data_IF_731446946890
#
_entry.id   IF_731446946890
#
_cell.length_a   1.000
_cell.length_b   1.000
_cell.length_c   1.000
_cell.angle_alpha   90.00
_cell.angle_beta   90.00
_cell.angle_gamma   90.00
#
_symmetry.space_group_name_H-M   'P 1'
#
loop_
_entity.id
_entity.type
_entity.pdbx_description
1 polymer ?
#
# COMPACT_ATOMS: atom_id res chain seq x y z
N UNK A 1 1.27 -52.52 26.11
CA UNK A 1 1.05 -51.71 24.85
C UNK A 1 0.88 -50.42 25.42
N UNK A 2 1.45 -49.23 24.86
CA UNK A 2 0.38 -47.57 24.96
C UNK A 2 1.26 -46.55 25.47
N UNK A 3 2.71 -46.93 26.18
CA UNK A 3 3.15 -45.61 26.87
C UNK A 3 4.11 -44.43 25.68
N UNK A 4 3.67 -44.57 24.70
CA UNK A 4 3.67 -43.08 23.89
C UNK A 4 3.01 -42.45 23.33
N UNK A 5 1.38 -42.95 23.86
CA UNK A 5 0.04 -42.06 23.22
C UNK A 5 -0.12 -41.91 25.01
N UNK A 6 0.30 -42.24 25.89
CA UNK A 6 -0.06 -41.31 27.25
C UNK A 6 0.94 -40.15 26.93
N UNK A 7 2.90 -40.13 26.51
CA UNK A 7 3.53 -39.31 26.65
C UNK A 7 2.88 -38.22 26.12
N UNK A 8 2.59 -38.82 24.48
CA UNK A 8 2.07 -37.59 23.76
C UNK A 8 0.56 -36.86 24.06
N UNK A 9 0.25 -37.21 25.08
CA UNK A 9 -1.33 -36.83 25.75
C UNK A 9 -1.12 -35.97 27.12
N UNK A 10 -0.23 -36.18 27.37
CA UNK A 10 0.77 -35.68 28.80
C UNK A 10 1.17 -34.29 28.11
N UNK A 11 2.29 -34.52 27.37
CA UNK A 11 2.76 -33.08 26.30
C UNK A 11 1.79 -32.44 25.15
N UNK A 12 0.84 -32.61 24.88
CA UNK A 12 -0.79 -31.79 24.61
C UNK A 12 -1.37 -31.47 25.48
N UNK A 13 -1.81 -31.91 26.90
CA UNK A 13 -2.07 -31.45 27.82
C UNK A 13 -1.32 -30.05 28.19
N UNK A 14 -0.32 -30.64 28.84
CA UNK A 14 0.61 -29.48 29.37
C UNK A 14 1.14 -28.27 28.51
N UNK A 15 0.93 -28.47 26.75
CA UNK A 15 1.08 -27.42 26.03
C UNK A 15 -0.39 -26.86 25.89
N UNK A 16 -1.57 -27.85 26.19
CA UNK A 16 -2.96 -26.56 26.10
C UNK A 16 -3.06 -25.86 27.38
N UNK A 17 -2.24 -26.38 28.37
CA UNK A 17 -2.27 -25.10 29.80
C UNK A 17 -1.44 -24.17 29.92
N UNK A 18 -0.50 -24.40 29.17
CA UNK A 18 0.68 -23.02 28.79
C UNK A 18 -0.04 -22.54 27.88
N UNK A 19 -1.11 -22.39 26.89
CA UNK A 19 -1.46 -21.55 26.05
C UNK A 19 -2.55 -21.12 26.83
N UNK A 20 -3.37 -21.40 27.73
CA UNK A 20 -4.36 -20.90 28.46
C UNK A 20 -3.79 -20.02 29.44
N UNK A 21 -2.54 -20.59 30.14
CA UNK A 21 -1.98 -19.33 30.71
C UNK A 21 -1.25 -18.07 30.03
N UNK A 22 -0.64 -18.59 28.94
CA UNK A 22 -0.23 -17.59 27.96
C UNK A 22 -1.64 -16.41 27.93
N UNK A 23 -2.52 -17.10 27.83
CA UNK A 23 -4.08 -16.06 27.19
C UNK A 23 -3.88 -15.59 28.23
N UNK A 24 -4.67 -16.07 29.76
CA UNK A 24 -4.64 -15.36 30.45
C UNK A 24 -4.04 -13.95 31.12
N UNK A 25 -2.61 -14.09 30.56
CA UNK A 25 -1.38 -13.34 31.11
C UNK A 25 -1.66 -11.91 30.08
N UNK A 26 -2.93 -12.40 28.92
CA UNK A 26 -2.41 -10.86 27.87
C UNK A 26 -2.10 -11.29 26.75
N UNK A 27 -1.40 -12.46 26.84
CA UNK A 27 -0.02 -12.60 25.74
C UNK A 27 -0.84 -12.73 24.22
N UNK A 28 -1.85 -13.12 24.34
CA UNK A 28 -2.40 -13.34 22.61
C UNK A 28 -2.95 -11.98 22.48
N UNK A 29 -4.12 -11.32 23.41
CA UNK A 29 -4.50 -10.04 23.39
C UNK A 29 -3.32 -8.94 23.23
N UNK A 30 -1.96 -9.01 23.61
CA UNK A 30 -0.95 -7.96 23.01
C UNK A 30 -0.50 -8.35 22.02
N UNK A 31 -0.16 -9.65 21.87
CA UNK A 31 0.12 -10.46 20.61
C UNK A 31 -0.63 -10.12 19.24
N UNK A 32 -1.84 -9.79 19.41
CA UNK A 32 -2.76 -9.94 18.41
C UNK A 32 -3.01 -8.45 18.14
N UNK A 33 -3.37 -7.67 18.99
CA UNK A 33 -2.92 -5.81 18.78
C UNK A 33 -1.38 -5.33 18.27
N UNK A 34 -0.67 -6.17 19.19
CA UNK A 34 1.03 -5.72 18.04
C UNK A 34 1.07 -6.30 16.50
N UNK A 35 0.75 -7.84 16.09
CA UNK A 35 1.02 -8.37 15.03
C UNK A 35 0.02 -8.18 13.83
N UNK A 36 -1.26 -7.85 14.25
CA UNK A 36 -2.51 -7.61 13.14
C UNK A 36 -1.83 -7.04 12.09
N UNK A 37 -0.98 -6.06 12.18
CA UNK A 37 -0.27 -5.13 11.11
C UNK A 37 0.52 -6.29 9.93
N UNK A 38 1.29 -6.91 10.75
CA UNK A 38 2.12 -7.71 9.85
C UNK A 38 1.01 -8.78 9.74
N UNK A 39 0.30 -9.10 9.82
CA UNK A 39 -1.13 -10.34 9.33
C UNK A 39 -1.16 -9.79 7.72
N UNK A 40 -1.54 -8.66 7.58
CA UNK A 40 -1.61 -7.95 6.28
C UNK A 40 -0.28 -7.29 5.80
N UNK A 41 1.18 -7.03 6.26
CA UNK A 41 2.35 -6.57 5.54
C UNK A 41 2.61 -7.57 4.73
N UNK A 42 2.68 -9.54 5.52
CA UNK A 42 3.28 -10.44 5.33
C UNK A 42 2.95 -10.31 3.72
N UNK A 43 1.91 -10.80 3.42
CA UNK A 43 1.30 -11.12 2.29
C UNK A 43 1.69 -10.01 0.98
N UNK A 44 1.73 -8.76 1.72
CA UNK A 44 2.00 -7.96 0.71
C UNK A 44 3.40 -8.31 0.34
N UNK A 45 4.20 -8.31 1.18
CA UNK A 45 5.68 -8.38 0.88
C UNK A 45 6.14 -10.18 0.05
N UNK A 46 5.56 -10.88 0.51
CA UNK A 46 4.98 -12.52 -0.34
C UNK A 46 5.01 -12.04 -1.45
N UNK A 47 4.02 -11.29 -2.02
CA UNK A 47 3.47 -10.78 -3.34
C UNK A 47 4.60 -10.74 -4.47
N UNK A 48 5.38 -9.44 -3.26
CA UNK A 48 6.50 -8.64 -4.42
C UNK A 48 7.74 -9.84 -4.50
N UNK A 49 7.77 -10.69 -3.47
CA UNK A 49 8.97 -11.56 -3.67
C UNK A 49 8.63 -12.46 -4.75
N UNK A 50 7.54 -13.21 -4.63
CA UNK A 50 6.83 -14.23 -5.39
C UNK A 50 6.93 -13.34 -7.04
N UNK A 51 6.84 -11.96 -6.97
CA UNK A 51 6.51 -11.21 -8.41
C UNK A 51 8.58 -10.98 -9.25
N UNK A 52 9.02 -10.52 -7.74
CA UNK A 52 10.84 -10.60 -8.41
C UNK A 52 11.13 -11.97 -8.72
N UNK A 53 10.53 -13.27 -8.05
CA UNK A 53 11.39 -14.39 -8.16
C UNK A 53 10.61 -14.91 -9.63
N UNK A 54 10.04 -14.38 -10.37
CA UNK A 54 8.95 -14.87 -11.57
C UNK A 54 8.58 -15.70 -11.14
N UNK A 55 7.65 -16.24 -10.33
CA UNK A 55 6.82 -16.61 -10.17
C UNK A 55 5.40 -16.28 -9.91
N UNK A 56 5.22 -15.40 -10.35
CA UNK A 56 3.59 -14.69 -10.18
C UNK A 56 3.74 -13.93 -11.68
N UNK A 57 2.33 -13.73 -12.30
CA UNK A 57 2.47 -12.50 -12.83
C UNK A 57 2.05 -11.03 -12.74
N UNK A 58 2.70 -10.24 -13.42
CA UNK A 58 2.26 -8.50 -13.23
C UNK A 58 1.21 -8.01 -12.53
N UNK A 59 0.10 -8.55 -12.73
CA UNK A 59 -1.05 -8.87 -11.71
C UNK A 59 -1.52 -8.74 -10.34
N UNK A 60 -0.20 -9.53 -9.59
CA UNK A 60 -0.41 -9.72 -8.77
C UNK A 60 0.49 -8.62 -8.24
N UNK A 61 1.04 -7.59 -8.77
CA UNK A 61 1.72 -6.16 -7.91
C UNK A 61 0.50 -5.45 -7.15
N UNK A 62 -0.21 -5.20 -8.02
CA UNK A 62 -1.54 -4.49 -7.60
C UNK A 62 -1.94 -4.48 -6.09
N UNK A 63 -2.66 -5.79 -6.05
CA UNK A 63 -2.62 -6.13 -4.36
C UNK A 63 -1.65 -6.15 -3.50
N UNK A 64 -0.27 -6.37 -4.12
CA UNK A 64 0.92 -6.39 -3.29
C UNK A 64 1.29 -5.03 -2.93
N UNK A 65 1.65 -3.97 -3.73
CA UNK A 65 1.55 -2.79 -3.58
C UNK A 65 0.75 -1.89 -2.66
N UNK A 66 -0.92 -2.29 -2.12
CA UNK A 66 -2.22 -2.19 -1.92
C UNK A 66 -1.86 -2.98 -0.22
N UNK A 67 -1.58 -4.00 -0.06
CA UNK A 67 -1.24 -4.83 0.70
C UNK A 67 -0.15 -4.10 1.77
N UNK A 68 1.27 -3.92 1.12
CA UNK A 68 1.73 -3.52 1.77
C UNK A 68 2.50 -2.47 2.24
N UNK A 69 1.61 -0.46 1.29
CA UNK A 69 1.19 0.38 2.04
C UNK A 69 0.29 0.40 3.22
N UNK A 70 -0.80 -0.30 3.09
CA UNK A 70 -1.41 -0.69 3.96
C UNK A 70 -0.83 -1.36 5.51
N UNK A 71 -0.64 -2.31 5.16
CA UNK A 71 0.50 -3.16 6.29
C UNK A 71 1.58 -2.30 7.16
N UNK A 72 1.95 -1.43 6.64
CA UNK A 72 2.73 -0.18 6.82
C UNK A 72 2.20 0.85 7.69
N UNK A 73 0.85 1.60 7.32
CA UNK A 73 0.15 2.21 7.81
C UNK A 73 -0.09 1.99 9.07
N UNK A 74 -0.88 0.32 9.30
CA UNK A 74 -1.69 0.06 10.01
C UNK A 74 -0.71 -0.41 11.30
N UNK A 75 0.79 -0.93 10.79
CA UNK A 75 1.78 -1.06 11.88
C UNK A 75 1.99 0.23 12.77
N UNK A 76 1.90 1.50 11.64
CA UNK A 76 2.60 2.67 12.41
C UNK A 76 1.72 3.09 12.98
N UNK A 77 -0.07 3.13 12.54
CA UNK A 77 -1.02 3.69 13.46
C UNK A 77 -1.23 2.98 14.65
N UNK A 78 -0.57 1.51 14.85
CA UNK A 78 -0.58 0.54 15.91
C UNK A 78 0.25 1.18 16.67
N UNK A 79 1.58 1.88 16.20
CA UNK A 79 2.74 2.01 17.62
C UNK A 79 2.97 3.42 18.14
N UNK A 80 2.28 4.24 16.79
CA UNK A 80 2.24 5.68 17.27
C UNK A 80 0.60 6.44 17.85
N UNK A 81 0.02 5.20 17.86
CA UNK A 81 -1.82 5.44 17.87
C UNK A 81 -2.84 5.58 16.71
N UNK A 82 -3.70 5.41 16.76
CA UNK A 82 -5.15 5.19 16.02
C UNK A 82 -5.62 6.64 15.56
N UNK A 83 -5.29 7.95 16.58
CA UNK A 83 -5.26 9.21 16.28
C UNK A 83 -4.84 9.25 14.86
N UNK A 84 -3.03 8.75 15.02
CA UNK A 84 -2.93 9.07 13.71
C UNK A 84 -3.37 8.92 12.38
N UNK A 85 -4.37 8.37 12.38
CA UNK A 85 -5.26 7.60 10.90
C UNK A 85 -6.13 8.66 10.70
N UNK A 86 -6.25 9.89 11.31
CA UNK A 86 -7.06 11.09 10.89
C UNK A 86 -6.52 11.86 10.34
N UNK A 87 -4.90 11.58 9.98
CA UNK A 87 -3.85 12.36 9.51
C UNK A 87 -3.68 11.66 8.00
N UNK A 88 -3.10 10.24 7.90
CA UNK A 88 -2.78 9.16 7.40
C UNK A 88 -3.70 8.08 6.36
N UNK A 89 -4.68 8.88 6.25
CA UNK A 89 -5.93 7.85 5.80
C UNK A 89 -5.39 8.47 4.06
N UNK A 90 -4.39 9.28 3.51
CA UNK A 90 -3.87 9.66 2.31
C UNK A 90 -3.58 8.38 1.76
N UNK A 91 -2.99 7.69 2.59
CA UNK A 91 -1.79 6.63 2.26
C UNK A 91 -2.80 4.85 1.88
N UNK A 92 -3.88 5.47 2.34
CA UNK A 92 -4.86 4.36 1.76
C UNK A 92 -4.86 4.78 0.51
N UNK A 93 -5.38 5.55 -0.52
CA UNK A 93 -5.23 6.54 -1.50
C UNK A 93 -4.31 5.77 -2.53
N UNK A 94 -2.87 6.08 -1.87
CA UNK A 94 -1.41 5.93 -2.04
C UNK A 94 -0.93 4.43 -2.18
N UNK A 95 -1.58 3.68 -1.27
CA UNK A 95 -1.49 2.15 -1.85
C UNK A 95 -2.39 1.66 -2.94
N UNK A 96 -3.27 2.02 -3.07
CA UNK A 96 -4.04 2.06 -4.22
C UNK A 96 -3.13 2.49 -5.75
N UNK A 97 -2.73 3.76 -5.66
CA UNK A 97 -1.98 4.32 -6.64
C UNK A 97 -0.52 3.65 -6.92
N UNK A 98 0.04 3.10 -5.75
CA UNK A 98 1.75 2.19 -5.81
C UNK A 98 0.94 1.16 -6.65
N UNK A 99 0.02 0.61 -6.25
CA UNK A 99 -0.30 -1.12 -6.95
C UNK A 99 -0.92 -1.01 -8.12
N UNK A 100 -1.25 -0.09 -8.69
CA UNK A 100 -1.50 0.38 -9.65
C UNK A 100 -0.36 0.47 -10.37
N UNK A 101 0.54 1.78 -10.33
CA UNK A 101 1.64 2.39 -10.95
C UNK A 101 2.65 1.20 -11.01
N UNK A 102 3.07 0.38 -10.27
CA UNK A 102 3.93 -1.49 -10.32
C UNK A 102 3.09 -2.14 -11.53
N UNK A 103 1.91 -2.19 -11.19
CA UNK A 103 1.66 -3.45 -12.13
C UNK A 103 1.40 -2.46 -13.82
N UNK A 104 1.48 -0.92 -13.75
CA UNK A 104 1.08 -0.37 -15.10
C UNK A 104 2.59 -0.32 -15.75
N UNK A 105 4.04 -0.33 -14.67
CA UNK A 105 5.19 -0.55 -15.32
C UNK A 105 5.35 -2.24 -15.72
N UNK A 106 5.00 -2.92 -15.16
CA UNK A 106 5.80 -4.68 -15.19
C UNK A 106 4.59 -4.87 -16.22
N UNK A 107 3.14 -4.10 -16.64
CA UNK A 107 2.08 -4.98 -17.81
C UNK A 107 3.25 -5.32 -18.91
N UNK A 108 3.29 -6.37 -19.32
CA UNK A 108 3.54 -6.38 -21.13
C UNK A 108 2.68 -5.68 -22.37
N UNK A 109 1.36 -4.84 -21.54
CA UNK A 109 0.94 -3.83 -22.34
C UNK A 109 0.69 -2.75 -22.18
N UNK A 110 1.75 -1.90 -22.24
CA UNK A 110 1.91 -0.53 -22.00
C UNK A 110 0.60 0.86 -22.08
N UNK A 111 -0.82 0.73 -21.62
CA UNK A 111 -1.62 1.09 -21.64
C UNK A 111 -1.05 2.61 -20.90
N UNK A 112 -1.16 3.70 -21.61
CA UNK A 112 -0.26 5.35 -20.97
C UNK A 112 -1.18 5.40 -20.27
N UNK A 113 -2.97 4.87 -20.16
CA UNK A 113 -3.95 5.49 -19.65
C UNK A 113 -3.82 5.22 -17.96
N UNK A 114 -3.39 3.98 -17.34
CA UNK A 114 -2.98 3.52 -16.63
C UNK A 114 -2.10 3.92 -15.27
N UNK A 115 -0.93 4.18 -16.19
CA UNK A 115 0.23 5.58 -15.59
C UNK A 115 0.10 6.28 -15.25
N UNK A 116 -0.98 7.06 -16.16
CA UNK A 116 -1.43 8.11 -15.90
C UNK A 116 -2.47 8.48 -14.67
N UNK A 117 -3.50 7.38 -14.83
CA UNK A 117 -3.93 7.79 -13.63
C UNK A 117 -4.07 7.24 -12.47
N UNK A 118 -2.63 5.81 -12.13
CA UNK A 118 -1.99 6.05 -10.79
C UNK A 118 -1.07 7.07 -10.67
N UNK A 119 -0.25 7.71 -11.42
CA UNK A 119 0.50 9.09 -10.95
C UNK A 119 -0.68 10.10 -10.77
N UNK A 120 -1.91 10.32 -11.26
CA UNK A 120 -2.63 11.29 -11.07
C UNK A 120 -3.40 11.13 -9.40
N UNK A 121 -3.41 9.65 -9.40
CA UNK A 121 -4.26 9.03 -7.73
C UNK A 121 -2.82 9.34 -6.72
N UNK A 122 -1.62 9.20 -6.97
CA UNK A 122 -0.45 9.00 -6.26
C UNK A 122 -0.28 10.87 -5.80
N UNK A 123 -0.21 11.77 -6.74
CA UNK A 123 0.08 13.06 -6.56
C UNK A 123 -1.14 13.45 -5.56
N UNK A 124 -2.25 12.95 -6.11
CA UNK A 124 -3.83 13.30 -5.21
C UNK A 124 -3.43 13.17 -3.96
N UNK A 125 -3.65 11.65 -3.47
CA UNK A 125 -2.79 10.86 -2.44
C UNK A 125 -2.14 11.80 -1.49
N UNK A 126 -0.65 12.01 -1.71
CA UNK A 126 0.25 13.12 -1.68
C UNK A 126 -0.16 14.36 -0.99
N UNK A 127 -0.85 14.99 -2.02
CA UNK A 127 -1.72 16.59 -1.93
C UNK A 127 -2.17 16.71 -0.27
N UNK A 128 -3.48 15.18 -0.80
CA UNK A 128 -4.23 15.55 0.72
C UNK A 128 -3.60 14.71 2.02
N UNK A 129 -2.32 14.24 2.10
CA UNK A 129 -1.57 13.67 2.94
C UNK A 129 -1.21 15.10 3.42
N UNK A 130 -0.55 15.46 2.80
CA UNK A 130 -0.13 17.32 3.23
C UNK A 130 -1.22 18.29 4.18
N UNK A 131 -2.20 17.83 3.48
CA UNK A 131 -3.47 18.94 3.83
C UNK A 131 -4.12 18.07 5.42
N UNK A 132 -3.76 16.81 5.45
CA UNK A 132 -4.25 16.22 6.87
C UNK A 132 -3.41 16.50 8.35
N UNK A 133 -1.92 16.84 7.33
CA UNK A 133 -1.27 17.21 8.48
C UNK A 133 -1.36 18.94 8.71
N UNK A 134 -1.85 19.48 7.86
CA UNK A 134 -1.29 21.28 7.75
C UNK A 134 -2.89 22.03 9.02
N UNK A 135 -4.01 20.91 9.20
CA UNK A 135 -5.25 21.77 9.72
C UNK A 135 -5.85 22.93 8.87
N UNK A 136 -6.64 23.68 9.38
CA UNK A 136 -7.10 25.22 8.58
C UNK A 136 -6.57 25.84 7.50
N UNK A 137 -5.32 25.78 7.94
CA UNK A 137 -4.42 27.01 7.21
C UNK A 137 -4.23 26.36 5.38
N UNK A 138 -4.73 24.75 5.74
CA UNK A 138 -4.74 24.19 4.03
C UNK A 138 -5.44 24.75 2.62
N UNK A 139 -6.47 25.32 2.93
CA UNK A 139 -7.21 25.49 2.29
C UNK A 139 -6.64 26.73 0.96
N UNK A 140 -5.78 27.87 1.44
CA UNK A 140 -5.20 28.44 0.69
C UNK A 140 -3.92 27.94 -0.15
N UNK A 141 -3.52 27.18 0.66
CA UNK A 141 -2.22 26.60 0.28
C UNK A 141 -2.65 25.53 -1.14
N UNK A 142 -3.84 24.49 -0.71
CA UNK A 142 -4.53 23.70 -1.66
C UNK A 142 -4.84 24.90 -3.08
N UNK A 143 -5.52 26.07 -2.70
CA UNK A 143 -5.92 26.50 -3.84
C UNK A 143 -4.50 26.56 -4.70
N UNK A 144 -3.35 27.30 -3.82
CA UNK A 144 -2.19 28.18 -4.95
C UNK A 144 -1.52 26.51 -5.16
N UNK A 145 -1.47 25.34 -4.62
CA UNK A 145 -0.88 24.39 -5.68
C UNK A 145 -1.56 23.41 -6.38
N UNK A 146 -2.60 23.85 -5.98
CA UNK A 146 -3.99 22.69 -6.87
C UNK A 146 -3.55 23.79 -8.53
N UNK A 147 -3.42 25.26 -8.25
CA UNK A 147 -3.40 26.60 -9.50
C UNK A 147 -1.51 26.01 -10.51
N UNK A 148 -1.36 25.60 -9.26
CA UNK A 148 0.27 25.31 -9.87
C UNK A 148 0.35 24.23 -10.49
N UNK A 149 -0.09 23.20 -9.95
CA UNK A 149 -0.18 21.96 -10.55
C UNK A 149 -1.47 21.35 -11.92
N UNK A 150 -2.50 22.17 -11.61
CA UNK A 150 -3.24 22.52 -13.08
C UNK A 150 -2.75 23.10 -14.31
N UNK A 151 -1.73 24.52 -13.78
CA UNK A 151 -0.98 24.68 -14.99
C UNK A 151 0.07 24.30 -15.33
N UNK A 152 1.03 23.62 -14.58
CA UNK A 152 2.21 22.52 -14.86
C UNK A 152 1.48 20.91 -16.16
N UNK A 153 0.32 20.67 -15.30
CA UNK A 153 -0.30 19.79 -16.75
C UNK A 153 -0.68 20.36 -17.57
N UNK A 154 -0.86 21.84 -17.90
CA UNK A 154 -1.26 22.22 -19.31
C UNK A 154 0.18 22.43 -19.74
N UNK A 155 0.45 22.67 -19.61
CA UNK A 155 2.13 23.27 -19.91
C UNK A 155 3.16 22.04 -20.36
N UNK A 156 2.60 20.81 -19.34
CA UNK A 156 3.83 19.92 -19.65
C UNK A 156 3.33 19.20 -20.65
N UNK A 157 1.37 18.74 -21.05
CA UNK A 157 1.14 18.48 -22.43
C UNK A 157 1.52 19.15 -23.65
N UNK A 158 2.24 20.11 -23.62
CA UNK A 158 3.00 21.18 -24.69
C UNK A 158 4.01 20.10 -25.77
N UNK A 159 3.74 18.91 -25.92
CA UNK A 159 4.09 18.35 -26.87
C UNK A 159 4.02 17.08 -27.66
N UNK A 160 2.65 17.18 -28.27
CA UNK A 160 2.56 16.17 -29.72
C UNK A 160 3.45 16.58 -30.48
N UNK A 161 4.15 15.74 -30.97
CA UNK A 161 5.69 15.85 -31.96
C UNK A 161 5.44 16.52 -32.96
N UNK A 162 5.68 17.78 -33.82
CA UNK A 162 6.30 17.75 -34.93
C UNK A 162 6.13 16.62 -36.03
N UNK A 163 5.14 17.00 -36.38
CA UNK A 163 4.45 16.32 -37.97
C UNK A 163 4.98 17.29 -38.78
N UNK A 164 6.00 16.79 -40.06
CA UNK A 164 6.55 18.04 -40.92
C UNK A 164 5.54 17.78 -41.32
N UNK A 165 5.09 19.03 -42.13
CA UNK A 165 3.99 19.32 -43.56
C UNK A 165 4.88 18.92 -44.39
N UNK A 166 4.74 18.24 -45.30
CA UNK A 166 5.21 17.78 -46.66
C UNK A 166 4.41 18.57 -47.71
N UNK A 167 4.38 19.59 -47.51
CA UNK A 167 3.52 20.42 -49.08
C UNK A 167 4.73 20.59 -49.60
N UNK A 168 4.54 20.17 -50.73
CA UNK A 168 5.75 20.06 -52.28
C UNK A 168 5.06 19.55 -53.30
N UNK A 169 3.96 20.43 -53.88
CA UNK A 169 3.59 20.10 -55.37
C UNK A 169 4.84 20.43 -56.28
N UNK A 170 4.44 19.48 -57.35
CA UNK A 170 4.82 19.99 -59.05
C UNK A 170 3.49 19.07 -59.55
#
# INVERSE_FOLDING_TARGET
>A
MSSKNDAKLGIFILAAGIVILFGKLGVFGFLGRALWPLVILVPGLFLHVLFFSRRAPASVLLPAGILTVYGLLLGLCNTWGWGLMSHLWPLLLLGIAVGLYEYSLYSPGRNGGLTTTAVILGLLSVVLLVFSMLGTGALYVLGAILIAAGAWLIFGRGKPGGRKKWNGGW
#
